data_IF_059542179328
#
_entry.id   IF_059542179328
#
_cell.length_a   1.000
_cell.length_b   1.000
_cell.length_c   1.000
_cell.angle_alpha   90.00
_cell.angle_beta   90.00
_cell.angle_gamma   90.00
#
_symmetry.space_group_name_H-M   'P 1'
#
loop_
_entity.id
_entity.type
_entity.pdbx_description
1 polymer ?
#
# COMPACT_ATOMS: atom_id res chain seq x y z
N UNK A 1 4.29 -25.73 46.64
CA UNK A 1 5.58 -25.94 45.39
C UNK A 1 4.20 -25.61 44.53
N UNK A 2 4.16 -24.49 43.71
CA UNK A 2 4.62 -23.24 43.34
C UNK A 2 4.96 -24.36 42.12
N UNK A 3 4.36 -24.23 40.90
CA UNK A 3 3.86 -22.64 39.87
C UNK A 3 5.53 -22.81 39.11
N UNK A 4 5.67 -22.96 37.31
CA UNK A 4 6.40 -22.20 36.47
C UNK A 4 7.20 -22.96 36.12
N UNK A 5 7.66 -22.76 35.09
CA UNK A 5 7.64 -22.23 33.59
C UNK A 5 8.24 -23.12 32.50
N UNK A 6 7.45 -23.37 31.68
CA UNK A 6 7.99 -23.56 30.05
C UNK A 6 6.23 -23.01 28.84
N UNK A 7 5.76 -22.28 28.99
CA UNK A 7 4.76 -21.77 28.08
C UNK A 7 6.06 -21.48 26.95
N UNK A 8 6.04 -22.07 26.16
CA UNK A 8 6.80 -21.40 25.01
C UNK A 8 5.35 -20.90 23.92
N UNK A 9 5.18 -19.53 24.14
CA UNK A 9 4.12 -18.98 23.03
C UNK A 9 4.13 -19.38 21.62
N UNK A 10 3.34 -20.39 21.26
CA UNK A 10 2.71 -20.27 19.82
C UNK A 10 1.73 -19.17 19.68
N UNK A 11 2.21 -18.15 18.80
CA UNK A 11 1.36 -17.08 18.66
C UNK A 11 0.64 -17.51 17.68
N UNK A 12 -0.70 -17.78 18.09
CA UNK A 12 -1.91 -18.34 17.02
C UNK A 12 -2.11 -17.43 15.28
N UNK A 13 -2.23 -18.14 14.51
CA UNK A 13 -2.16 -16.96 13.53
C UNK A 13 -3.63 -16.18 13.04
N UNK A 14 -4.47 -17.03 13.94
CA UNK A 14 -6.09 -16.10 13.69
C UNK A 14 -5.64 -14.84 14.22
N UNK A 15 -5.28 -14.46 15.70
CA UNK A 15 -5.20 -13.49 16.60
C UNK A 15 -4.45 -12.29 15.66
N UNK A 16 -3.42 -12.93 14.81
CA UNK A 16 -2.66 -11.82 14.03
C UNK A 16 -3.63 -11.06 12.83
N UNK A 17 -4.85 -12.22 12.46
CA UNK A 17 -5.98 -11.89 11.14
C UNK A 17 -6.41 -11.43 11.88
N UNK A 18 -7.22 -11.49 13.01
CA UNK A 18 -7.92 -10.75 13.81
C UNK A 18 -7.66 -9.04 14.43
N UNK A 19 -6.51 -8.87 14.53
CA UNK A 19 -5.63 -7.44 14.58
C UNK A 19 -5.97 -7.09 13.20
N UNK A 20 -5.52 -7.48 11.54
CA UNK A 20 -4.94 -7.21 10.90
C UNK A 20 -6.48 -6.54 10.25
N UNK A 21 -7.92 -6.55 10.87
CA UNK A 21 -9.19 -6.32 10.68
C UNK A 21 -9.41 -5.66 11.53
N UNK A 22 -9.30 -5.36 12.64
CA UNK A 22 -9.52 -4.51 13.15
C UNK A 22 -8.63 -3.17 12.77
N UNK A 23 -6.96 -3.31 12.92
CA UNK A 23 -6.37 -2.21 12.61
C UNK A 23 -7.14 -1.88 11.09
N UNK A 24 -7.38 -2.51 9.88
CA UNK A 24 -8.55 -1.94 8.85
C UNK A 24 -9.64 -1.30 9.01
N UNK A 25 -10.37 -1.74 9.70
CA UNK A 25 -11.63 -0.69 10.32
C UNK A 25 -11.47 0.74 11.07
N UNK A 26 -9.88 1.22 11.10
CA UNK A 26 -9.85 2.34 12.47
C UNK A 26 -9.25 3.35 10.71
N UNK A 27 -8.96 2.85 9.46
CA UNK A 27 -8.38 3.19 8.58
C UNK A 27 -9.40 3.65 7.04
N UNK A 28 -10.90 3.76 7.45
CA UNK A 28 -11.98 3.54 6.38
C UNK A 28 -12.50 5.47 6.07
N UNK A 29 -12.46 5.87 6.87
CA UNK A 29 -12.61 7.11 6.60
C UNK A 29 -13.16 7.65 5.55
N UNK A 30 -13.42 7.70 4.43
CA UNK A 30 -13.35 8.27 3.68
C UNK A 30 -14.54 9.22 3.50
N UNK A 31 -14.28 10.84 2.96
CA UNK A 31 -15.90 11.46 2.58
C UNK A 31 -16.17 11.73 1.31
N UNK A 32 -17.05 11.86 0.64
CA UNK A 32 -17.14 11.78 -0.35
C UNK A 32 -17.66 13.05 -1.48
N UNK A 33 -16.47 13.94 -1.80
CA UNK A 33 -16.52 15.04 -2.37
C UNK A 33 -16.05 15.10 -3.33
N UNK A 34 -16.24 15.40 -4.99
CA UNK A 34 -15.28 16.31 -6.24
C UNK A 34 -14.19 15.13 -6.92
N UNK A 35 -14.72 14.25 -6.91
CA UNK A 35 -14.20 12.63 -7.71
C UNK A 35 -13.73 12.93 -9.01
N UNK A 36 -14.02 13.50 -9.81
CA UNK A 36 -13.26 13.66 -11.10
C UNK A 36 -12.04 14.36 -11.55
N UNK A 37 -11.44 15.43 -10.76
CA UNK A 37 -10.50 16.07 -10.93
C UNK A 37 -9.08 15.05 -10.03
N UNK A 38 -10.13 14.48 -9.26
CA UNK A 38 -8.96 14.02 -8.20
C UNK A 38 -8.76 12.80 -9.00
N UNK A 39 -9.77 11.72 -9.90
CA UNK A 39 -9.38 10.63 -10.49
C UNK A 39 -8.34 10.78 -12.03
N UNK A 40 -8.63 11.90 -12.70
CA UNK A 40 -7.29 12.33 -13.34
C UNK A 40 -6.04 12.64 -12.54
N UNK A 41 -6.03 13.14 -12.09
CA UNK A 41 -4.83 13.37 -10.87
C UNK A 41 -3.94 12.37 -10.32
N UNK A 42 -4.98 11.73 -9.43
CA UNK A 42 -4.31 10.37 -9.03
C UNK A 42 -4.01 9.43 -10.64
N UNK A 43 -4.94 9.36 -11.56
CA UNK A 43 -4.03 8.26 -12.64
C UNK A 43 -2.74 8.34 -12.93
N UNK A 44 -2.58 10.27 -13.12
CA UNK A 44 -1.25 10.71 -14.10
C UNK A 44 -0.12 10.15 -12.76
N UNK A 45 -0.33 10.73 -11.75
CA UNK A 45 0.88 9.98 -10.51
C UNK A 45 0.95 8.76 -10.70
N UNK A 46 -0.26 7.41 -10.34
CA UNK A 46 0.16 6.51 -10.34
C UNK A 46 0.82 5.78 -12.15
N UNK A 47 0.67 5.99 -12.88
CA UNK A 47 0.91 5.56 -13.97
C UNK A 47 2.80 6.55 -14.62
N UNK A 48 2.63 7.57 -13.87
CA UNK A 48 4.17 7.68 -13.41
C UNK A 48 4.96 7.00 -12.45
N UNK A 49 4.66 6.63 -11.49
CA UNK A 49 4.76 5.93 -10.41
C UNK A 49 5.30 4.50 -11.36
N UNK A 50 4.51 3.31 -11.82
CA UNK A 50 4.63 2.64 -12.62
C UNK A 50 5.72 2.49 -13.73
N UNK A 51 5.68 3.55 -14.06
CA UNK A 51 7.19 3.37 -15.16
C UNK A 51 8.33 4.04 -14.01
N UNK A 52 8.77 4.47 -13.08
CA UNK A 52 9.21 4.55 -12.18
C UNK A 52 9.54 3.33 -11.59
N UNK A 53 8.70 2.55 -10.99
CA UNK A 53 9.06 0.76 -10.51
C UNK A 53 9.82 0.39 -11.67
N UNK A 54 8.84 0.19 -12.75
CA UNK A 54 9.76 -0.32 -13.67
C UNK A 54 10.99 -0.03 -13.49
N UNK A 55 11.56 1.44 -13.76
CA UNK A 55 13.02 1.62 -13.99
C UNK A 55 13.79 1.00 -13.03
N UNK A 56 13.20 1.71 -11.47
CA UNK A 56 14.37 1.48 -10.37
C UNK A 56 13.91 -0.24 -10.12
N UNK A 57 13.20 -0.81 -10.00
CA UNK A 57 12.72 -2.13 -9.59
C UNK A 57 12.18 -2.07 -8.40
N UNK A 58 11.67 -1.13 -7.59
CA UNK A 58 11.19 -0.84 -6.60
C UNK A 58 10.05 -2.30 -6.26
N UNK A 59 10.43 -2.46 -4.82
CA UNK A 59 8.92 -3.41 -4.83
C UNK A 59 7.76 -3.40 -4.46
N UNK A 60 6.91 -4.39 -5.27
CA UNK A 60 4.94 -3.82 -5.07
C UNK A 60 4.93 -3.12 -4.14
N UNK A 61 5.02 -3.81 -2.38
CA UNK A 61 4.89 -2.69 -1.09
C UNK A 61 5.52 -1.49 -1.45
N UNK A 62 6.65 -1.09 -1.55
CA UNK A 62 6.41 0.53 -2.56
C UNK A 62 5.42 1.13 -3.51
N UNK A 63 5.57 0.50 -4.58
CA UNK A 63 3.73 0.93 -5.32
C UNK A 63 2.59 0.91 -4.36
N UNK A 64 2.29 -0.03 -3.65
CA UNK A 64 1.18 0.09 -2.85
C UNK A 64 1.54 1.24 -1.37
N UNK A 65 2.23 1.55 -0.67
CA UNK A 65 2.44 2.53 0.00
C UNK A 65 2.50 3.70 -1.12
N UNK A 66 2.99 4.21 -1.84
CA UNK A 66 2.90 5.46 -2.63
C UNK A 66 1.34 6.01 -2.62
N UNK A 67 1.02 4.51 -3.15
CA UNK A 67 -0.67 4.87 -4.01
C UNK A 67 -1.61 5.51 -2.34
N UNK A 68 -1.61 4.48 -1.62
CA UNK A 68 -1.90 4.82 -0.19
C UNK A 68 -1.74 6.12 0.71
N UNK A 69 -0.60 6.61 0.23
CA UNK A 69 -0.31 8.34 0.93
C UNK A 69 -0.91 8.66 -0.14
N UNK A 70 -0.63 8.63 -1.29
CA UNK A 70 -1.21 9.43 -2.46
C UNK A 70 -2.41 9.85 -2.44
N UNK A 71 -3.64 9.05 -2.38
CA UNK A 71 -5.07 8.91 -2.25
C UNK A 71 -5.42 9.29 -0.81
N UNK A 72 -4.83 9.14 0.48
CA UNK A 72 -4.93 9.76 1.66
C UNK A 72 -4.71 11.47 1.55
N UNK A 73 -3.51 11.46 0.70
CA UNK A 73 -3.23 12.96 0.55
C UNK A 73 -4.17 13.50 -0.32
N UNK A 74 -4.84 13.05 -1.18
CA UNK A 74 -5.82 13.67 -1.93
C UNK A 74 -6.93 14.05 -0.99
N UNK A 75 -7.59 12.87 -0.92
CA UNK A 75 -8.77 12.97 0.39
C UNK A 75 -9.00 13.79 1.16
N UNK A 76 -7.64 14.00 2.09
CA UNK A 76 -7.23 14.99 3.10
C UNK A 76 -6.85 16.85 2.93
N UNK A 77 -6.70 16.69 1.47
CA UNK A 77 -6.50 18.07 1.20
C UNK A 77 -7.12 18.66 -0.01
N UNK A 78 -7.89 19.50 0.78
CA UNK A 78 -8.98 19.84 -0.71
C UNK A 78 -8.62 21.14 -1.66
N UNK A 79 -8.01 20.64 -2.57
CA UNK A 79 -7.34 21.17 -3.70
C UNK A 79 -7.97 21.81 -4.07
N UNK A 80 -6.98 23.65 -4.08
CA UNK A 80 -7.72 24.63 -4.76
C UNK A 80 -7.18 24.40 -5.98
N UNK A 81 -8.14 24.56 -7.33
CA UNK A 81 -8.53 24.21 -8.83
C UNK A 81 -7.54 25.16 -9.03
N UNK A 82 -6.01 25.15 -9.06
CA UNK A 82 -4.95 26.13 -9.29
C UNK A 82 -3.63 25.97 -9.39
N UNK A 83 -3.31 24.45 -9.33
CA UNK A 83 -1.60 24.39 -9.27
C UNK A 83 -1.69 22.69 -9.30
N UNK A 84 -1.41 22.48 -10.42
CA UNK A 84 -0.55 20.97 -11.33
C UNK A 84 0.21 20.93 -10.93
N UNK A 85 1.17 21.57 -10.68
CA UNK A 85 2.66 21.67 -10.27
C UNK A 85 2.46 20.81 -8.90
N UNK A 86 1.42 20.76 -7.89
CA UNK A 86 1.57 20.34 -6.46
C UNK A 86 1.57 18.87 -7.08
N UNK A 87 0.76 18.10 -8.02
CA UNK A 87 0.70 17.11 -7.71
C UNK A 87 2.05 16.23 -8.07
N UNK A 88 2.52 16.96 -9.01
CA UNK A 88 4.02 16.03 -9.20
C UNK A 88 4.70 15.93 -8.05
N UNK A 89 4.60 17.31 -6.99
CA UNK A 89 5.79 17.10 -6.22
C UNK A 89 5.10 16.21 -4.90
N UNK A 90 3.79 15.87 -4.70
CA UNK A 90 3.16 15.26 -3.99
C UNK A 90 3.44 13.73 -3.98
N UNK A 91 3.65 13.49 -5.71
CA UNK A 91 4.07 12.43 -5.94
C UNK A 91 5.26 11.72 -5.68
N UNK A 92 6.37 12.92 -6.31
CA UNK A 92 7.96 12.77 -5.90
C UNK A 92 8.06 12.50 -4.42
N UNK A 93 7.05 13.14 -3.24
CA UNK A 93 6.98 12.91 -2.36
C UNK A 93 6.48 11.84 -1.48
N UNK A 94 5.55 11.46 -2.18
CA UNK A 94 5.02 10.09 -1.15
C UNK A 94 5.81 8.93 -2.15
N UNK A 95 6.42 8.88 -2.90
CA UNK A 95 7.42 8.02 -3.86
C UNK A 95 8.83 8.17 -2.90
N UNK A 96 9.59 9.20 -2.14
CA UNK A 96 10.33 8.85 -0.95
C UNK A 96 9.84 8.45 0.00
N UNK A 97 9.24 8.84 0.81
CA UNK A 97 8.54 8.35 1.77
C UNK A 97 8.41 7.10 2.03
N UNK A 98 7.41 6.50 0.39
CA UNK A 98 6.97 5.10 0.67
C UNK A 98 8.87 4.63 0.49
N UNK A 99 9.66 4.84 -0.24
CA UNK A 99 11.47 4.21 -0.49
C UNK A 99 11.75 4.50 0.63
N UNK A 100 11.98 5.47 1.68
CA UNK A 100 12.12 5.69 2.78
C UNK A 100 11.90 4.48 4.10
N UNK A 101 10.59 4.11 4.00
CA UNK A 101 9.88 3.33 4.31
C UNK A 101 10.10 1.80 4.27
N UNK A 102 9.94 1.46 2.78
CA UNK A 102 10.32 0.09 2.34
C UNK A 102 11.76 -0.59 2.00
N UNK A 103 12.07 0.59 1.18
CA UNK A 103 13.47 -0.14 0.62
C UNK A 103 14.95 0.43 1.16
N UNK A 104 15.88 -0.61 1.14
CA UNK A 104 16.91 -0.92 2.19
C UNK A 104 17.98 0.43 1.41
N UNK A 105 17.66 1.33 0.28
CA UNK A 105 18.49 1.96 -0.23
C UNK A 105 17.98 3.39 -0.42
N UNK A 106 16.46 3.52 -0.30
CA UNK A 106 15.80 4.29 0.20
C UNK A 106 15.94 6.34 0.35
N UNK A 107 17.02 6.22 1.75
CA UNK A 107 17.25 7.24 2.72
C UNK A 107 18.26 8.31 1.47
N UNK A 108 18.81 7.76 0.55
CA UNK A 108 20.34 8.37 -0.41
C UNK A 108 19.68 9.12 -1.48
N UNK A 109 18.18 8.41 -1.80
CA UNK A 109 17.61 8.74 -3.48
C UNK A 109 17.08 10.20 -3.63
N UNK A 110 16.30 10.70 -2.44
CA UNK A 110 15.64 12.03 -2.47
C UNK A 110 16.25 12.81 -1.31
N UNK A 111 16.94 13.39 -1.90
CA UNK A 111 17.81 14.70 -0.95
C UNK A 111 18.05 16.19 -1.50
N UNK A 112 16.79 16.42 -1.51
CA UNK A 112 16.45 18.10 -2.08
C UNK A 112 15.61 18.76 -0.87
N UNK A 113 16.13 20.34 -0.65
CA UNK A 113 15.45 20.65 0.55
C UNK A 113 14.44 20.72 0.33
N UNK A 114 13.95 20.81 -0.72
CA UNK A 114 12.51 21.36 -1.34
C UNK A 114 11.95 19.89 -1.38
N UNK A 115 12.10 19.18 -1.57
CA UNK A 115 11.73 17.71 -1.04
C UNK A 115 11.65 17.53 0.40
N UNK A 116 12.10 17.49 1.27
CA UNK A 116 12.19 17.83 2.86
C UNK A 116 11.11 18.11 3.46
N UNK A 117 10.25 19.42 2.67
CA UNK A 117 9.62 20.73 3.40
C UNK A 117 7.76 20.00 2.60
N UNK A 118 7.95 19.37 1.88
CA UNK A 118 7.05 18.60 1.15
C UNK A 118 6.13 17.57 1.98
N UNK A 119 7.31 16.56 2.07
CA UNK A 119 7.50 15.40 3.10
C UNK A 119 6.73 15.65 4.42
N UNK A 120 7.28 16.51 5.15
CA UNK A 120 6.74 17.09 6.33
C UNK A 120 5.21 17.43 6.21
N UNK A 121 4.61 17.98 5.02
CA UNK A 121 3.24 18.16 4.90
C UNK A 121 2.60 17.09 4.97
N UNK A 122 3.42 15.73 3.52
CA UNK A 122 2.17 14.66 3.96
C UNK A 122 2.75 13.45 5.12
N UNK A 123 3.72 13.85 6.07
CA UNK A 123 3.62 13.36 7.23
C UNK A 123 2.39 14.36 8.03
N UNK A 124 2.54 14.93 8.15
CA UNK A 124 1.76 15.69 9.11
C UNK A 124 -0.51 15.26 8.90
N UNK A 125 -0.22 15.21 7.42
CA UNK A 125 -1.53 14.88 6.61
C UNK A 125 -1.85 13.15 6.83
N UNK A 126 -0.96 12.43 6.75
CA UNK A 126 -0.92 11.02 7.11
C UNK A 126 -1.35 10.31 8.68
N UNK A 127 -0.76 12.01 9.34
CA UNK A 127 -0.72 11.99 11.09
C UNK A 127 -0.07 11.11 11.20
N UNK A 128 1.36 10.96 10.56
CA UNK A 128 2.73 9.74 11.09
C UNK A 128 2.42 8.37 10.24
N UNK A 129 1.11 8.03 10.07
CA UNK A 129 0.57 6.20 10.05
C UNK A 129 1.30 5.82 8.44
N UNK A 130 2.84 5.83 8.75
CA UNK A 130 3.54 5.22 7.70
C UNK A 130 3.37 3.87 6.93
N UNK A 131 2.79 2.83 8.13
CA UNK A 131 2.46 1.45 8.04
C UNK A 131 1.32 1.26 7.82
N UNK A 132 0.35 1.48 6.71
CA UNK A 132 -1.01 1.39 6.33
C UNK A 132 -1.05 -0.11 6.35
N UNK A 133 -2.18 -0.61 6.62
CA UNK A 133 -2.44 -2.20 6.35
C UNK A 133 -2.54 -2.34 4.76
N UNK A 134 -1.97 -3.61 4.27
CA UNK A 134 -1.62 -3.50 3.03
C UNK A 134 -2.12 -4.92 2.25
N UNK A 135 -2.53 -5.44 1.00
CA UNK A 135 -3.23 -6.31 0.82
C UNK A 135 -2.09 -7.45 0.76
N UNK A 136 -0.95 -7.18 0.91
CA UNK A 136 0.01 -7.94 0.92
C UNK A 136 0.20 -8.73 2.43
N UNK A 137 0.06 -8.10 3.43
CA UNK A 137 -0.74 -8.70 4.75
C UNK A 137 -1.37 -9.56 4.92
N UNK A 138 -2.28 -9.46 4.68
CA UNK A 138 -3.18 -10.46 4.37
C UNK A 138 -2.60 -11.33 3.21
N UNK A 139 -2.45 -11.32 2.20
CA UNK A 139 -1.71 -12.52 1.28
C UNK A 139 -0.73 -13.33 1.91
N UNK A 140 -0.29 -12.93 2.77
CA UNK A 140 0.99 -13.89 3.38
C UNK A 140 0.30 -14.74 4.67
N UNK A 141 -0.55 -14.42 5.03
CA UNK A 141 -1.56 -14.94 5.99
C UNK A 141 -2.25 -16.00 5.15
N UNK A 142 -2.90 -15.92 4.30
CA UNK A 142 -3.78 -16.83 3.13
C UNK A 142 -2.98 -17.97 2.87
N UNK A 143 -1.94 -16.99 2.15
CA UNK A 143 -0.84 -18.27 1.33
C UNK A 143 -0.65 -19.14 2.31
N UNK A 144 -0.23 -19.22 3.81
CA UNK A 144 0.37 -19.57 4.40
C UNK A 144 -0.29 -20.91 5.12
N UNK A 145 -1.32 -20.37 4.82
CA UNK A 145 -2.92 -21.48 5.22
C UNK A 145 -3.03 -22.55 3.81
N UNK A 146 -3.22 -21.92 2.80
CA UNK A 146 -3.23 -22.88 1.56
C UNK A 146 -1.87 -23.73 1.56
N UNK A 147 -0.86 -23.69 1.93
CA UNK A 147 0.20 -24.67 2.01
C UNK A 147 1.08 -25.16 0.80
N UNK A 148 1.28 -23.64 0.08
CA UNK A 148 1.69 -23.69 -1.75
C UNK A 148 2.98 -23.97 -1.10
N UNK A 149 3.60 -24.99 -1.78
CA UNK A 149 5.06 -25.53 -2.02
C UNK A 149 5.99 -24.16 -2.64
N UNK A 150 7.00 -24.26 -2.27
CA UNK A 150 7.96 -22.95 -2.71
C UNK A 150 8.28 -22.61 -4.11
N UNK A 151 7.99 -23.25 -4.83
CA UNK A 151 8.13 -22.78 -6.39
C UNK A 151 7.08 -22.28 -6.70
N UNK A 152 5.57 -23.16 -6.53
CA UNK A 152 4.86 -22.18 -6.59
C UNK A 152 4.08 -21.21 -5.67
N UNK A 153 4.49 -20.91 -4.61
CA UNK A 153 4.37 -19.61 -4.06
C UNK A 153 4.88 -18.87 -4.55
N UNK A 154 6.20 -18.91 -5.39
CA UNK A 154 6.56 -17.84 -6.26
C UNK A 154 6.33 -17.16 -7.22
N UNK A 155 5.56 -18.31 -7.90
CA UNK A 155 5.08 -18.15 -8.86
C UNK A 155 3.54 -17.09 -8.83
N UNK A 156 3.03 -17.75 -8.24
CA UNK A 156 1.97 -17.58 -7.77
C UNK A 156 1.72 -15.58 -6.86
N UNK A 157 2.76 -15.31 -5.96
CA UNK A 157 2.76 -13.92 -5.94
C UNK A 157 3.68 -13.56 -6.67
N UNK A 158 4.11 -13.56 -8.19
CA UNK A 158 4.48 -12.95 -9.01
C UNK A 158 3.29 -12.28 -9.98
N UNK A 159 1.97 -13.39 -9.91
CA UNK A 159 1.25 -13.12 -10.51
C UNK A 159 0.45 -12.35 -9.80
N UNK A 160 0.30 -12.72 -8.68
CA UNK A 160 -0.95 -11.99 -7.63
C UNK A 160 -0.26 -10.52 -7.68
N UNK A 161 0.82 -10.43 -7.82
CA UNK A 161 1.66 -8.70 -7.96
C UNK A 161 1.30 -8.47 -8.99
N UNK A 162 1.30 -8.51 -10.16
CA UNK A 162 1.45 -8.05 -11.09
C UNK A 162 -0.31 -7.60 -11.48
N UNK A 163 -1.09 -8.51 -10.82
CA UNK A 163 -2.66 -7.88 -11.21
C UNK A 163 -3.05 -7.37 -10.12
N UNK A 164 -2.43 -7.29 -9.17
CA UNK A 164 -2.69 -6.31 -7.90
C UNK A 164 -2.01 -4.34 -8.28
N UNK A 165 -0.89 -4.91 -8.76
CA UNK A 165 -0.74 -3.24 -9.71
C UNK A 165 -1.34 -3.00 -10.62
N UNK A 166 -2.34 -3.60 -11.29
CA UNK A 166 -3.37 -3.75 -12.42
C UNK A 166 -4.40 -2.84 -11.72
N UNK A 167 -5.03 -3.41 -10.44
CA UNK A 167 -5.88 -3.48 -9.95
C UNK A 167 -6.20 -2.20 -8.99
N UNK A 168 -4.81 -1.75 -8.83
CA UNK A 168 -4.37 -0.13 -7.67
C UNK A 168 -4.47 0.87 -8.71
N UNK A 169 -4.51 0.78 -9.93
CA UNK A 169 -3.93 1.72 -10.88
C UNK A 169 -5.98 2.37 -10.96
N UNK A 170 -6.89 1.24 -10.94
CA UNK A 170 -8.21 2.15 -11.06
C UNK A 170 -8.40 3.00 -9.51
N UNK A 171 -8.49 4.28 -9.91
CA UNK A 171 -8.92 5.03 -8.87
C UNK A 171 -10.44 4.33 -7.74
N UNK A 172 -11.22 3.35 -8.49
CA UNK A 172 -12.18 2.54 -7.65
C UNK A 172 -11.41 1.65 -6.50
N UNK A 173 -10.59 1.47 -6.74
CA UNK A 173 -9.85 0.68 -5.19
C UNK A 173 -9.81 0.91 -4.31
N UNK A 174 -9.70 2.76 -4.56
CA UNK A 174 -9.85 2.93 -2.76
C UNK A 174 -11.42 3.01 -2.20
N UNK A 175 -12.07 2.40 -2.71
CA UNK A 175 -13.47 2.20 -2.26
C UNK A 175 -13.39 1.10 -1.09
N UNK A 176 -12.25 -0.21 -1.83
CA UNK A 176 -12.21 -1.09 -1.30
C UNK A 176 -11.17 -1.81 -0.16
N UNK A 177 -11.87 -2.32 0.73
CA UNK A 177 -10.53 -2.80 2.01
C UNK A 177 -9.72 -3.44 1.48
N UNK A 178 -8.51 -3.40 2.11
CA UNK A 178 -7.23 -4.02 1.99
C UNK A 178 -7.61 -6.01 1.72
N UNK A 179 -8.60 -6.47 2.93
CA UNK A 179 -8.79 -7.72 2.72
C UNK A 179 -9.45 -8.00 1.28
N UNK A 180 -10.53 -7.44 1.33
CA UNK A 180 -11.30 -7.51 -0.09
C UNK A 180 -10.21 -7.74 -1.05
N UNK A 181 -9.54 -6.31 -1.71
CA UNK A 181 -8.81 -6.57 -2.50
C UNK A 181 -7.55 -7.55 -2.49
N UNK A 182 -7.25 -8.03 -1.40
CA UNK A 182 -6.44 -9.15 -1.24
C UNK A 182 -6.80 -10.43 -1.51
N UNK A 183 -8.25 -10.77 -1.18
CA UNK A 183 -8.88 -12.11 -1.44
C UNK A 183 -9.31 -12.27 -2.90
N UNK A 184 -9.88 -11.18 -3.18
CA UNK A 184 -10.59 -11.07 -4.90
C UNK A 184 -9.45 -11.52 -6.32
N UNK A 185 -8.13 -10.62 -5.33
CA UNK A 185 -7.03 -10.54 -6.08
C UNK A 185 -6.25 -11.99 -6.63
N UNK A 186 -6.72 -12.62 -5.27
CA UNK A 186 -6.09 -14.32 -5.02
C UNK A 186 -7.05 -14.78 -5.81
N UNK A 187 -8.14 -14.92 -5.41
CA UNK A 187 -9.36 -16.15 -5.55
C UNK A 187 -9.40 -16.01 -8.07
N UNK A 188 -8.91 -14.69 -8.24
CA UNK A 188 -8.26 -14.58 -9.84
C UNK A 188 -7.14 -14.85 -9.89
N UNK A 189 -5.96 -15.18 -9.36
CA UNK A 189 -4.95 -15.81 -9.68
C UNK A 189 -5.41 -17.29 -10.14
N UNK A 190 -6.05 -17.96 -8.72
CA UNK A 190 -6.37 -19.04 -8.22
C UNK A 190 -7.29 -20.00 -9.77
N UNK A 191 -8.45 -18.96 -10.13
CA UNK A 191 -9.21 -19.38 -10.89
C UNK A 191 -8.13 -19.29 -12.46
N UNK A 192 -7.17 -18.51 -12.98
CA UNK A 192 -6.39 -18.87 -13.96
C UNK A 192 -5.39 -19.69 -13.84
N UNK A 193 -5.09 -20.44 -12.60
CA UNK A 193 -4.33 -21.74 -12.41
C UNK A 193 -4.89 -22.99 -12.80
N UNK A 194 -6.20 -22.96 -13.00
CA UNK A 194 -7.10 -24.28 -13.21
C UNK A 194 -7.04 -24.10 -14.62
#
# INVERSE_FOLDING_TARGET
MAIQQHEQEEMYPSFLLDGLYCEEDDENGVGEVDLFWEDEARREAVEWMLEVNAHYGFTTLTTMLFVNYLDRFLSSFCFQRGKQLMIHHVAITCLSLAAKVEETHGQNMFEAKTIQRMELLVLLTLKWKMHPITPLSFLDHIIRRLGLQTHLHREFLKRWEHLFLSVISDSRSVQYLPSVLATETMMHVIDQVE
#
